data_IF_824111898691
#
_entry.id   IF_824111898691
#
_cell.length_a   1.000
_cell.length_b   1.000
_cell.length_c   1.000
_cell.angle_alpha   90.00
_cell.angle_beta   90.00
_cell.angle_gamma   90.00
#
_symmetry.space_group_name_H-M   'P 1'
#
loop_
_entity.id
_entity.type
_entity.pdbx_description
1 polymer ?
#
# COMPACT_ATOMS: atom_id res chain seq x y z
N UNK A 1 2.64 -9.57 -6.25
CA UNK A 1 2.94 -9.91 -5.34
C UNK A 1 1.17 -10.05 -4.22
N UNK A 2 0.79 -11.01 -3.71
CA UNK A 2 -0.59 -10.55 -3.26
C UNK A 2 -0.67 -10.34 -1.71
N UNK A 3 -1.21 -9.24 -1.29
CA UNK A 3 -1.10 -8.67 -0.10
C UNK A 3 -2.76 -9.06 0.60
N UNK A 4 -3.02 -9.80 2.15
CA UNK A 4 -3.88 -10.06 2.58
C UNK A 4 -3.71 -8.71 4.05
N UNK A 5 -4.85 -8.00 3.46
CA UNK A 5 -5.45 -7.00 4.34
C UNK A 5 -6.83 -7.63 5.26
N UNK A 6 -6.57 -7.38 6.44
CA UNK A 6 -7.68 -8.22 7.45
C UNK A 6 -8.94 -6.86 7.57
N UNK A 7 -8.70 -6.21 7.15
CA UNK A 7 -9.50 -5.46 7.20
C UNK A 7 -10.41 -4.74 5.77
N UNK A 8 -11.53 -4.60 6.46
CA UNK A 8 -12.66 -3.85 5.38
C UNK A 8 -11.83 -2.89 4.35
N UNK A 9 -12.34 -2.68 2.90
CA UNK A 9 -11.70 -1.60 2.37
C UNK A 9 -12.49 -0.65 2.74
N UNK A 10 -12.96 0.18 4.24
CA UNK A 10 -12.94 1.64 4.24
C UNK A 10 -11.91 2.00 4.28
N UNK A 11 -11.97 3.11 2.59
CA UNK A 11 -10.80 4.17 2.59
C UNK A 11 -9.61 4.55 3.28
N UNK A 12 -9.75 4.29 4.41
CA UNK A 12 -8.58 4.70 5.48
C UNK A 12 -7.63 4.14 6.38
N UNK A 13 -8.20 2.56 6.56
CA UNK A 13 -7.74 2.03 7.52
C UNK A 13 -6.56 1.20 6.94
N UNK A 14 -7.17 0.76 5.82
CA UNK A 14 -6.89 -0.39 4.79
C UNK A 14 -5.01 -0.06 3.87
N UNK A 15 -5.80 1.14 3.65
CA UNK A 15 -4.25 2.19 2.73
C UNK A 15 -3.31 1.84 3.81
N UNK A 16 -3.57 2.83 4.90
CA UNK A 16 -2.19 2.84 5.83
C UNK A 16 -1.27 1.32 6.27
N UNK A 17 -2.42 0.83 6.60
CA UNK A 17 -2.24 -0.66 6.81
C UNK A 17 -1.18 -1.18 5.56
N UNK A 18 -1.37 -1.00 4.55
CA UNK A 18 -0.92 -1.52 3.18
C UNK A 18 0.26 -0.72 3.07
N UNK A 19 0.40 0.77 3.11
CA UNK A 19 1.61 1.23 3.09
C UNK A 19 2.83 1.08 4.39
N UNK A 20 2.17 0.64 5.28
CA UNK A 20 2.97 0.39 6.60
C UNK A 20 4.02 -1.01 6.59
N UNK A 21 2.94 -1.88 5.76
CA UNK A 21 3.43 -3.55 5.69
C UNK A 21 4.41 -3.30 4.11
N UNK A 22 4.13 -2.27 3.05
CA UNK A 22 4.70 -2.46 1.79
C UNK A 22 6.46 -1.53 2.28
N UNK A 23 5.79 -0.74 3.38
CA UNK A 23 7.12 -0.03 3.76
C UNK A 23 8.09 -0.79 4.38
N UNK A 24 7.89 -1.59 5.40
CA UNK A 24 8.51 -2.49 6.25
C UNK A 24 9.22 -3.59 5.23
N UNK A 25 8.49 -4.24 4.22
CA UNK A 25 9.24 -4.96 3.22
C UNK A 25 10.22 -4.27 2.06
N UNK A 26 9.96 -3.22 1.70
CA UNK A 26 10.87 -2.64 1.16
C UNK A 26 12.16 -1.13 1.71
N UNK A 27 11.77 -1.32 3.02
CA UNK A 27 12.96 -1.06 4.11
C UNK A 27 12.47 0.93 4.37
N UNK A 28 11.43 0.87 3.55
CA UNK A 28 11.13 2.55 3.51
C UNK A 28 10.22 3.20 3.75
N UNK A 29 10.20 4.59 4.22
CA UNK A 29 9.07 4.99 4.87
C UNK A 29 7.56 4.94 4.01
N UNK A 30 6.28 4.70 4.40
CA UNK A 30 5.20 4.48 4.07
C UNK A 30 4.76 5.86 3.40
N UNK A 31 5.49 7.22 3.66
CA UNK A 31 4.96 8.31 3.31
C UNK A 31 6.06 8.37 1.52
N UNK A 32 7.17 7.04 1.38
CA UNK A 32 7.58 7.32 0.10
C UNK A 32 6.51 6.17 -1.13
N UNK A 33 5.56 5.90 -0.21
CA UNK A 33 4.47 4.79 -1.27
C UNK A 33 3.58 5.49 -1.61
N UNK A 34 3.10 5.52 -2.83
CA UNK A 34 2.23 6.39 -3.58
C UNK A 34 1.27 5.00 -4.34
N UNK A 35 -0.07 4.97 -4.43
CA UNK A 35 -1.05 4.44 -5.23
C UNK A 35 -1.24 5.50 -6.49
N UNK A 36 -0.72 4.93 -7.69
CA UNK A 36 -0.79 5.64 -8.98
C UNK A 36 -2.14 5.49 -9.57
N UNK A 37 -2.51 3.56 -9.43
CA UNK A 37 -3.67 3.01 -10.17
C UNK A 37 -4.56 2.33 -9.29
N UNK A 38 -5.62 1.88 -9.20
CA UNK A 38 -6.49 0.68 -9.19
C UNK A 38 -7.11 0.96 -7.77
N UNK A 39 -7.46 2.06 -7.24
CA UNK A 39 -7.91 2.89 -5.65
C UNK A 39 -9.12 2.25 -5.61
N UNK A 40 -9.54 2.04 -6.35
CA UNK A 40 -11.16 1.20 -6.38
C UNK A 40 -11.30 0.12 -6.60
N UNK A 41 -10.02 -0.82 -6.85
CA UNK A 41 -9.33 -1.77 -7.67
C UNK A 41 -9.43 -3.32 -6.31
N UNK A 42 -8.93 -4.12 -7.03
CA UNK A 42 -8.44 -5.34 -6.23
C UNK A 42 -6.87 -5.43 -6.64
N UNK A 43 -6.62 -5.46 -7.45
CA UNK A 43 -5.00 -5.14 -8.10
C UNK A 43 -4.93 -3.42 -7.81
N UNK A 44 -3.72 -3.16 -7.18
CA UNK A 44 -3.11 -1.91 -7.18
C UNK A 44 -2.05 -1.90 -8.04
N UNK A 45 -1.44 -0.81 -8.30
CA UNK A 45 -0.55 -0.39 -8.70
C UNK A 45 -0.03 0.70 -7.92
N UNK A 46 1.29 0.65 -7.24
CA UNK A 46 1.86 1.34 -6.37
C UNK A 46 3.49 1.91 -6.69
N UNK A 47 3.72 3.42 -6.77
CA UNK A 47 5.23 3.49 -7.00
C UNK A 47 5.99 3.74 -5.75
N UNK A 48 6.74 3.02 -5.70
CA UNK A 48 7.80 2.88 -4.45
C UNK A 48 9.11 4.02 -4.42
N UNK A 49 9.97 4.78 -4.14
CA UNK A 49 10.61 5.50 -4.02
C UNK A 49 11.78 4.94 -2.73
N UNK A 50 12.81 4.64 -4.01
CA UNK A 50 14.09 3.37 -3.00
C UNK A 50 15.32 4.64 -2.93
N UNK A 51 15.80 5.19 -2.62
CA UNK A 51 17.00 6.07 -2.30
C UNK A 51 17.86 4.81 -2.48
#
# INVERSE_FOLDING_TARGET
MKVYLSVPPADGAANRRMFALLGDHFGCAGSRIRIVAGMRSRDKVVEVDLD
#
